data_IF_128469451032
#
_entry.id   IF_128469451032
#
_cell.length_a   1.000
_cell.length_b   1.000
_cell.length_c   1.000
_cell.angle_alpha   90.00
_cell.angle_beta   90.00
_cell.angle_gamma   90.00
#
_symmetry.space_group_name_H-M   'P 1'
#
loop_
_entity.id
_entity.type
_entity.pdbx_description
1 polymer ?
#
# COMPACT_ATOMS: atom_id res chain seq x y z
N UNK A 1 -33.90 47.45 -55.88
CA UNK A 1 -35.75 47.11 -54.98
C UNK A 1 -36.38 45.73 -56.05
N UNK A 2 -36.63 44.72 -55.55
CA UNK A 2 -37.09 43.38 -55.96
C UNK A 2 -36.23 41.89 -56.36
N UNK A 3 -36.91 41.50 -55.65
CA UNK A 3 -35.83 39.65 -55.73
C UNK A 3 -36.81 39.42 -56.95
N UNK A 4 -36.27 38.33 -57.24
CA UNK A 4 -36.78 37.18 -58.18
C UNK A 4 -36.48 35.81 -57.37
N UNK A 5 -37.58 34.92 -56.69
CA UNK A 5 -37.26 34.00 -56.38
C UNK A 5 -37.36 32.68 -56.98
N UNK A 6 -36.37 31.69 -57.13
CA UNK A 6 -36.45 30.45 -58.20
C UNK A 6 -36.49 29.25 -56.65
N UNK A 7 -37.43 28.19 -56.74
CA UNK A 7 -37.22 27.49 -56.20
C UNK A 7 -36.66 26.54 -57.21
N UNK A 8 -35.53 25.37 -56.88
CA UNK A 8 -35.33 23.76 -57.43
C UNK A 8 -35.13 23.33 -56.47
N UNK A 9 -35.43 21.61 -56.04
CA UNK A 9 -35.41 20.46 -56.10
C UNK A 9 -33.92 20.17 -55.32
N UNK A 10 -33.48 19.47 -54.40
CA UNK A 10 -32.69 18.71 -54.17
C UNK A 10 -32.85 17.27 -55.15
N UNK A 11 -32.30 15.77 -55.40
CA UNK A 11 -31.35 15.46 -54.41
C UNK A 11 -29.97 15.16 -54.96
N UNK A 12 -29.34 14.60 -53.57
CA UNK A 12 -28.02 13.84 -54.42
C UNK A 12 -26.93 13.36 -53.07
N UNK A 13 -27.17 12.15 -52.18
CA UNK A 13 -26.73 11.03 -50.85
C UNK A 13 -24.73 11.34 -51.46
N UNK A 14 -24.05 11.36 -50.37
CA UNK A 14 -22.75 10.96 -50.35
C UNK A 14 -22.30 11.83 -48.98
N UNK A 15 -22.36 11.08 -48.28
CA UNK A 15 -22.02 11.07 -46.60
C UNK A 15 -21.10 9.91 -46.64
N UNK A 16 -20.09 10.08 -46.15
CA UNK A 16 -18.57 8.64 -46.00
C UNK A 16 -19.00 9.16 -44.49
N UNK A 17 -19.15 8.28 -43.74
CA UNK A 17 -18.87 7.72 -42.27
C UNK A 17 -17.23 7.09 -42.28
N UNK A 18 -16.29 8.21 -41.64
CA UNK A 18 -15.18 7.35 -41.34
C UNK A 18 -15.61 6.71 -39.73
N UNK A 19 -15.73 5.27 -39.77
CA UNK A 19 -15.59 4.37 -38.98
C UNK A 19 -14.55 4.81 -38.04
N UNK A 20 -14.80 5.11 -36.94
CA UNK A 20 -13.79 4.90 -35.51
C UNK A 20 -13.31 3.70 -35.09
N UNK A 21 -12.10 2.99 -34.78
CA UNK A 21 -12.41 2.17 -34.01
C UNK A 21 -12.46 2.04 -32.85
N UNK A 22 -13.24 1.12 -32.17
CA UNK A 22 -13.92 0.89 -30.65
C UNK A 22 -12.72 0.54 -29.78
N UNK A 23 -12.68 1.36 -28.31
CA UNK A 23 -11.57 1.56 -27.41
C UNK A 23 -12.20 0.20 -26.80
N UNK A 24 -12.56 -1.02 -27.47
CA UNK A 24 -12.46 -2.19 -26.04
C UNK A 24 -12.36 -3.49 -26.70
N UNK A 25 -11.23 -3.80 -27.23
CA UNK A 25 -11.45 -4.68 -27.55
C UNK A 25 -10.38 -5.62 -26.44
N UNK A 26 -10.99 -6.42 -25.48
CA UNK A 26 -10.32 -7.16 -24.48
C UNK A 26 -9.68 -8.44 -25.42
N UNK A 27 -8.34 -8.46 -25.04
CA UNK A 27 -7.75 -9.76 -25.76
C UNK A 27 -7.63 -10.70 -24.22
N UNK A 28 -8.79 -11.80 -24.10
CA UNK A 28 -8.73 -12.37 -23.26
C UNK A 28 -7.62 -13.11 -23.43
N UNK A 29 -6.18 -13.05 -22.46
CA UNK A 29 -5.17 -13.88 -22.63
C UNK A 29 -5.16 -14.57 -21.22
N UNK A 30 -6.05 -16.22 -21.26
CA UNK A 30 -5.74 -16.94 -20.05
C UNK A 30 -4.61 -17.12 -19.35
N UNK A 31 -4.76 -17.14 -18.41
CA UNK A 31 -3.72 -17.21 -17.37
C UNK A 31 -4.19 -18.07 -15.83
N UNK A 32 -4.81 -19.19 -15.62
CA UNK A 32 -4.68 -19.85 -14.76
C UNK A 32 -3.48 -19.85 -14.05
N UNK A 33 -3.35 -19.33 -12.68
CA UNK A 33 -2.37 -19.58 -12.12
C UNK A 33 -2.77 -19.63 -10.39
N UNK A 34 -3.13 -21.47 -10.22
CA UNK A 34 -3.29 -21.77 -9.21
C UNK A 34 -2.63 -21.56 -7.74
N UNK A 35 -2.66 -21.24 -6.74
CA UNK A 35 -2.15 -21.32 -5.23
C UNK A 35 -1.53 -22.51 -4.77
N UNK A 36 -0.34 -22.32 -4.97
CA UNK A 36 0.34 -23.46 -4.34
C UNK A 36 -0.39 -24.17 -3.15
N UNK A 37 -0.36 -24.94 -2.64
CA UNK A 37 -0.61 -25.72 -1.23
C UNK A 37 0.15 -25.96 0.02
N UNK A 38 -0.20 -25.28 1.10
CA UNK A 38 0.71 -25.58 2.50
C UNK A 38 1.10 -26.65 2.19
N UNK A 39 2.36 -27.12 2.62
CA UNK A 39 3.62 -28.11 3.06
C UNK A 39 3.02 -28.42 4.31
N UNK A 40 2.43 -29.40 4.61
CA UNK A 40 2.20 -30.33 5.50
C UNK A 40 3.71 -31.02 5.59
N UNK A 41 4.26 -31.07 7.12
CA UNK A 41 5.57 -31.46 7.58
C UNK A 41 5.62 -33.04 7.52
N UNK A 42 6.46 -33.43 6.79
CA UNK A 42 7.11 -34.95 7.34
C UNK A 42 7.86 -35.75 8.33
N UNK A 43 7.40 -36.04 9.10
CA UNK A 43 8.07 -36.77 10.33
C UNK A 43 8.84 -38.00 10.04
N UNK A 44 10.33 -38.02 10.70
CA UNK A 44 10.95 -38.74 10.39
C UNK A 44 10.71 -39.91 10.72
N UNK A 45 10.98 -40.95 10.24
CA UNK A 45 11.18 -42.30 11.26
C UNK A 45 12.72 -42.72 9.82
N UNK A 46 13.22 -43.78 10.01
CA UNK A 46 14.46 -44.46 9.76
C UNK A 46 14.83 -45.70 10.69
N UNK A 47 15.58 -46.64 10.61
CA UNK A 47 15.54 -47.82 9.43
C UNK A 47 15.54 -49.16 9.02
N UNK A 48 15.78 -49.81 8.10
CA UNK A 48 16.54 -51.18 7.83
C UNK A 48 16.39 -51.18 6.77
N UNK A 49 17.43 -52.18 6.07
CA UNK A 49 17.15 -53.16 5.05
C UNK A 49 18.01 -52.96 3.64
N UNK A 50 18.98 -53.68 3.30
CA UNK A 50 19.93 -53.80 2.39
C UNK A 50 19.46 -54.09 0.99
N UNK A 51 20.54 -53.46 -0.06
CA UNK A 51 20.84 -54.35 -1.32
C UNK A 51 20.21 -53.87 -2.71
N UNK A 52 22.05 -53.73 -2.99
CA UNK A 52 22.08 -54.26 -4.18
C UNK A 52 22.40 -52.92 -5.33
N UNK A 53 23.74 -52.96 -6.15
CA UNK A 53 24.24 -51.81 -7.04
C UNK A 53 23.99 -51.93 -8.30
N UNK A 54 23.80 -50.61 -8.66
CA UNK A 54 24.06 -50.47 -10.34
C UNK A 54 24.69 -49.17 -10.79
N UNK A 55 25.04 -48.65 -11.78
CA UNK A 55 25.81 -47.75 -12.13
C UNK A 55 24.83 -46.75 -12.84
N UNK A 56 24.09 -45.50 -12.04
CA UNK A 56 23.52 -44.92 -12.81
C UNK A 56 24.27 -43.10 -12.95
N UNK A 57 24.58 -43.03 -14.05
CA UNK A 57 24.75 -41.26 -14.75
C UNK A 57 24.75 -40.47 -13.63
N UNK A 58 25.41 -40.00 -12.97
CA UNK A 58 25.69 -38.48 -12.02
C UNK A 58 25.85 -37.72 -13.20
N UNK A 59 24.07 -36.74 -13.26
CA UNK A 59 23.63 -35.46 -13.37
C UNK A 59 24.15 -35.04 -12.00
N UNK A 60 24.45 -34.14 -12.30
CA UNK A 60 24.90 -32.95 -11.40
C UNK A 60 23.47 -32.24 -11.44
N UNK A 61 23.22 -31.73 -9.96
CA UNK A 61 22.30 -30.66 -10.40
C UNK A 61 23.21 -29.38 -10.75
N UNK A 62 22.52 -28.93 -11.48
CA UNK A 62 22.78 -27.40 -11.92
C UNK A 62 22.44 -26.98 -10.88
N UNK A 63 23.58 -26.28 -10.02
CA UNK A 63 23.77 -25.33 -9.53
C UNK A 63 23.33 -23.86 -9.59
N UNK A 64 22.00 -23.51 -9.34
CA UNK A 64 21.36 -22.47 -9.84
C UNK A 64 22.19 -21.06 -8.69
N UNK A 65 22.93 -20.83 -9.57
CA UNK A 65 23.77 -19.08 -9.43
C UNK A 65 22.38 -18.14 -9.25
N UNK A 66 22.18 -18.47 -7.62
CA UNK A 66 21.79 -17.12 -7.19
C UNK A 66 22.56 -16.07 -7.97
N UNK A 67 22.15 -14.54 -8.52
CA UNK A 67 22.83 -13.79 -8.98
C UNK A 67 23.48 -12.77 -7.41
N UNK A 68 24.70 -13.53 -7.14
CA UNK A 68 25.51 -12.41 -5.97
C UNK A 68 25.08 -11.18 -6.39
N UNK A 69 24.69 -10.19 -5.14
CA UNK A 69 24.57 -8.99 -5.33
C UNK A 69 23.46 -8.71 -4.09
N UNK A 70 22.43 -9.40 -3.91
CA UNK A 70 21.59 -9.21 -2.87
C UNK A 70 21.90 -8.80 -1.56
N UNK A 71 23.10 -8.79 -1.34
CA UNK A 71 23.20 -8.44 0.01
C UNK A 71 22.34 -7.05 1.05
N UNK A 72 22.72 -7.19 1.94
CA UNK A 72 21.56 -5.52 2.60
C UNK A 72 22.34 -4.62 2.04
N UNK A 73 21.89 -3.95 1.52
CA UNK A 73 22.46 -2.59 0.63
C UNK A 73 22.65 -1.72 2.35
N UNK A 74 23.83 -1.29 2.58
CA UNK A 74 24.08 -0.30 3.52
C UNK A 74 23.98 0.94 3.25
N UNK A 75 23.17 1.61 3.86
CA UNK A 75 22.68 2.71 3.64
C UNK A 75 22.56 4.62 5.01
N UNK A 76 23.96 4.70 5.35
CA UNK A 76 23.99 5.65 5.91
C UNK A 76 22.86 6.86 6.09
N UNK A 77 23.08 6.86 7.33
CA UNK A 77 21.70 8.10 7.70
C UNK A 77 22.48 9.29 7.00
N UNK A 78 20.95 9.91 6.40
CA UNK A 78 21.12 11.46 5.89
C UNK A 78 21.99 11.62 4.19
N UNK A 79 21.90 10.02 3.97
CA UNK A 79 22.58 9.68 2.75
C UNK A 79 21.39 8.64 1.94
N UNK A 80 21.61 8.71 0.24
CA UNK A 80 20.88 8.52 -0.75
C UNK A 80 22.12 7.29 -1.18
N UNK A 81 21.67 6.27 -1.59
CA UNK A 81 22.89 5.35 -2.72
C UNK A 81 22.05 5.47 -4.21
N UNK A 82 22.71 6.45 -5.12
CA UNK A 82 21.78 6.13 -6.51
C UNK A 82 22.87 5.42 -7.26
N UNK A 83 22.21 5.23 -8.34
CA UNK A 83 22.36 4.11 -9.37
C UNK A 83 23.06 5.29 -10.25
N UNK A 84 24.24 4.89 -10.90
CA UNK A 84 24.96 5.62 -11.82
C UNK A 84 24.68 6.40 -13.02
N UNK A 85 23.71 5.70 -13.52
CA UNK A 85 23.12 6.23 -14.07
C UNK A 85 22.47 7.76 -14.44
N UNK A 86 22.18 7.87 -13.01
CA UNK A 86 21.65 9.02 -12.21
C UNK A 86 22.59 10.81 -12.42
N UNK A 87 24.14 9.78 -12.60
CA UNK A 87 25.08 10.99 -12.64
C UNK A 87 24.82 12.31 -13.22
N UNK A 88 25.18 13.64 -12.86
CA UNK A 88 25.13 14.28 -13.78
C UNK A 88 23.44 15.04 -14.02
N UNK A 89 22.10 14.06 -13.28
CA UNK A 89 21.04 14.37 -14.28
C UNK A 89 20.22 15.78 -12.95
N UNK A 90 19.49 16.75 -13.47
CA UNK A 90 18.88 17.62 -12.86
C UNK A 90 18.03 17.12 -11.90
N UNK A 91 17.87 15.97 -11.88
CA UNK A 91 17.10 15.51 -10.48
C UNK A 91 18.62 15.41 -9.15
N UNK A 92 19.75 15.10 -9.72
CA UNK A 92 20.63 14.73 -8.58
C UNK A 92 20.75 16.28 -8.37
N UNK A 93 21.43 17.13 -9.18
CA UNK A 93 21.56 18.64 -8.90
C UNK A 93 20.68 19.28 -8.41
N UNK A 94 19.35 18.83 -7.72
CA UNK A 94 18.35 19.49 -7.39
C UNK A 94 18.77 18.68 -5.83
N UNK A 95 19.32 17.68 -5.30
CA UNK A 95 19.51 17.26 -3.93
C UNK A 95 21.00 17.47 -3.85
N UNK A 96 21.80 18.38 -4.22
CA UNK A 96 23.22 18.53 -3.89
C UNK A 96 23.15 19.54 -2.81
N UNK A 97 23.78 19.11 -1.62
CA UNK A 97 24.39 19.79 -0.61
C UNK A 97 22.91 20.07 0.24
N UNK A 98 21.83 19.00 -0.33
CA UNK A 98 20.70 18.96 1.16
C UNK A 98 21.16 17.24 1.75
N UNK A 99 21.45 16.26 0.61
CA UNK A 99 21.38 15.40 0.97
C UNK A 99 22.67 14.64 0.61
N UNK A 100 23.41 14.04 1.15
CA UNK A 100 24.92 13.52 0.67
C UNK A 100 24.08 12.32 -0.22
N UNK A 101 24.62 12.09 -1.24
CA UNK A 101 24.14 11.48 -2.26
C UNK A 101 25.87 10.15 -2.91
N UNK A 102 25.90 8.94 -2.68
CA UNK A 102 26.15 7.92 -2.89
C UNK A 102 26.34 7.20 -4.08
N UNK A 103 27.19 7.08 -5.13
CA UNK A 103 26.92 6.03 -6.14
C UNK A 103 27.60 5.07 -6.03
N UNK A 104 26.64 4.13 -6.62
CA UNK A 104 26.78 2.24 -6.90
C UNK A 104 26.37 2.11 -8.18
N UNK A 105 27.07 1.15 -8.57
CA UNK A 105 27.14 0.47 -9.75
C UNK A 105 25.86 -0.87 -9.65
N UNK A 106 25.07 -1.46 -10.92
CA UNK A 106 24.89 -3.10 -11.04
C UNK A 106 23.51 -2.51 -10.22
N UNK A 107 22.67 -1.62 -9.51
CA UNK A 107 21.38 -1.23 -8.57
C UNK A 107 20.69 -1.80 -9.21
N UNK A 108 20.54 -2.16 -10.72
CA UNK A 108 19.57 -2.30 -11.71
C UNK A 108 18.76 -3.72 -10.74
N UNK A 109 17.33 -3.68 -10.13
CA UNK A 109 16.40 -3.03 -10.73
C UNK A 109 15.60 -1.67 -9.96
N UNK A 110 16.63 -1.09 -9.41
CA UNK A 110 16.79 0.17 -8.15
C UNK A 110 17.17 1.29 -8.78
N UNK A 111 16.64 2.74 -8.92
CA UNK A 111 16.93 3.75 -8.76
C UNK A 111 18.13 4.45 -7.85
N UNK A 112 17.60 3.98 -6.58
CA UNK A 112 17.87 5.12 -5.55
C UNK A 112 17.44 3.63 -4.24
N UNK A 113 18.36 3.73 -3.11
CA UNK A 113 18.23 3.57 -1.48
C UNK A 113 18.26 4.57 -0.67
N UNK A 114 17.20 4.67 0.02
CA UNK A 114 16.75 5.40 1.59
C UNK A 114 17.06 5.10 2.56
N UNK A 115 17.11 3.33 2.45
CA UNK A 115 17.78 2.97 3.48
C UNK A 115 18.15 1.22 2.94
N UNK A 116 18.32 0.33 3.97
CA UNK A 116 18.74 -1.07 3.59
C UNK A 116 17.65 -1.78 3.50
N UNK A 117 16.11 -1.00 4.05
CA UNK A 117 14.49 -1.56 3.36
C UNK A 117 14.18 -0.94 2.79
N UNK A 118 14.20 0.31 2.14
CA UNK A 118 13.60 1.19 1.32
C UNK A 118 14.10 1.53 0.30
N UNK A 119 13.86 1.40 -1.11
CA UNK A 119 13.98 2.25 -2.06
C UNK A 119 13.50 2.87 -3.06
N UNK A 120 13.44 3.33 -4.16
CA UNK A 120 12.91 4.34 -5.02
C UNK A 120 12.63 3.51 -6.42
N UNK A 121 12.06 3.80 -7.13
CA UNK A 121 11.55 3.22 -8.42
C UNK A 121 11.54 4.32 -9.22
N UNK A 122 12.09 4.54 -9.81
CA UNK A 122 12.01 6.12 -11.07
C UNK A 122 11.31 5.87 -12.01
N UNK A 123 10.31 6.42 -12.55
CA UNK A 123 9.23 6.25 -14.16
C UNK A 123 9.56 7.25 -14.65
N UNK A 124 9.99 7.76 -15.56
CA UNK A 124 10.10 8.87 -16.45
C UNK A 124 8.87 9.14 -17.14
N UNK A 125 8.53 10.19 -17.85
CA UNK A 125 7.80 10.37 -18.67
C UNK A 125 7.73 9.46 -20.02
N UNK A 126 9.18 9.04 -20.69
CA UNK A 126 9.48 8.48 -22.01
C UNK A 126 9.34 7.03 -21.28
N UNK A 127 9.73 6.25 -20.00
CA UNK A 127 9.32 5.20 -19.69
C UNK A 127 7.13 4.91 -19.68
N UNK A 128 7.07 5.67 -18.86
CA UNK A 128 5.51 5.70 -19.37
C UNK A 128 5.21 5.65 -20.33
N UNK A 129 5.34 6.58 -21.37
CA UNK A 129 4.69 6.85 -22.99
C UNK A 129 5.28 5.36 -23.65
N UNK A 130 6.36 4.95 -23.00
CA UNK A 130 6.92 3.70 -24.31
C UNK A 130 6.34 2.21 -23.97
N UNK A 131 5.23 2.45 -22.52
CA UNK A 131 4.31 1.52 -22.29
C UNK A 131 4.78 0.90 -21.20
N UNK A 132 4.34 -0.55 -21.43
CA UNK A 132 4.67 -1.44 -20.02
C UNK A 132 6.44 -1.57 -19.26
N UNK A 133 7.06 -1.52 -20.08
CA UNK A 133 8.44 -1.50 -19.70
C UNK A 133 9.28 -1.47 -18.05
N UNK A 134 8.34 -0.52 -17.82
CA UNK A 134 8.53 -0.61 -16.02
C UNK A 134 8.00 -1.18 -15.31
N UNK A 135 6.96 -2.24 -15.52
CA UNK A 135 6.72 -3.39 -14.55
C UNK A 135 7.37 -4.12 -14.14
N UNK A 136 8.25 -4.84 -15.07
CA UNK A 136 8.81 -5.91 -14.74
C UNK A 136 10.04 -5.65 -13.19
N UNK A 137 10.51 -4.59 -13.29
CA UNK A 137 11.66 -3.59 -12.50
C UNK A 137 10.04 -3.77 -11.14
N UNK A 138 9.11 -3.14 -11.15
CA UNK A 138 8.39 -3.13 -10.34
C UNK A 138 8.10 -4.08 -9.40
N UNK A 139 7.56 -5.42 -9.84
CA UNK A 139 7.37 -6.85 -9.94
C UNK A 139 8.44 -7.44 -9.26
N UNK A 140 9.99 -7.03 -9.63
CA UNK A 140 11.16 -7.82 -9.47
C UNK A 140 11.24 -7.16 -7.54
N UNK A 141 11.08 -6.25 -7.67
CA UNK A 141 11.49 -5.24 -6.59
C UNK A 141 10.37 -5.38 -5.55
N UNK A 142 9.29 -6.07 -5.73
CA UNK A 142 8.00 -6.25 -4.76
C UNK A 142 8.02 -7.66 -4.51
N UNK A 143 8.49 -8.50 -5.16
CA UNK A 143 8.35 -9.59 -4.66
C UNK A 143 10.21 -9.97 -3.82
N UNK A 144 10.68 -8.80 -3.39
CA UNK A 144 12.57 -9.15 -2.48
C UNK A 144 10.99 -9.24 -1.28
N UNK A 145 11.76 -9.55 -0.37
CA UNK A 145 11.47 -10.28 1.07
C UNK A 145 11.29 -9.06 1.90
N UNK A 146 12.63 -8.08 1.82
CA UNK A 146 13.36 -7.49 2.09
C UNK A 146 13.35 -5.69 2.34
N UNK A 147 12.33 -5.74 0.82
CA UNK A 147 12.46 -4.37 0.05
C UNK A 147 11.20 -4.07 0.31
N UNK A 148 10.67 -2.41 0.46
CA UNK A 148 10.25 -1.91 0.50
C UNK A 148 9.93 -0.80 -1.12
N UNK A 149 9.38 -1.04 -1.74
CA UNK A 149 9.59 0.01 -3.35
C UNK A 149 8.46 1.17 -3.06
N UNK A 150 9.20 2.11 -3.39
CA UNK A 150 8.46 3.59 -3.60
C UNK A 150 8.39 3.55 -4.91
N UNK A 151 7.42 4.00 -5.67
CA UNK A 151 7.56 4.35 -7.26
C UNK A 151 7.14 5.97 -7.16
N UNK A 152 8.18 6.47 -7.76
CA UNK A 152 8.14 7.95 -7.67
C UNK A 152 7.72 7.97 -9.85
N UNK A 153 6.89 8.87 -10.02
CA UNK A 153 6.18 8.83 -11.81
C UNK A 153 6.24 10.15 -12.14
N UNK A 154 6.79 10.35 -13.04
CA UNK A 154 6.60 11.67 -13.75
C UNK A 154 5.26 12.08 -14.50
N UNK A 155 4.43 12.27 -13.78
CA UNK A 155 2.94 12.74 -14.84
C UNK A 155 3.26 14.15 -14.83
N UNK A 156 3.00 14.47 -16.58
CA UNK A 156 3.14 15.45 -17.45
C UNK A 156 1.73 15.42 -17.52
N UNK A 157 1.95 16.49 -18.78
CA UNK A 157 0.75 17.08 -19.97
C UNK A 157 0.76 15.52 -20.74
N UNK A 158 1.97 14.98 -21.31
CA UNK A 158 2.04 13.81 -22.40
C UNK A 158 1.68 12.76 -21.87
N UNK A 159 2.81 12.79 -20.40
CA UNK A 159 1.94 11.05 -19.51
C UNK A 159 0.89 10.87 -18.72
N UNK A 160 -0.10 12.17 -18.55
CA UNK A 160 -1.56 12.09 -17.93
C UNK A 160 -2.31 10.57 -18.36
N UNK A 161 -2.29 10.65 -19.49
CA UNK A 161 -3.31 9.47 -20.24
C UNK A 161 -3.20 8.24 -19.85
N UNK A 162 -1.82 7.81 -19.26
CA UNK A 162 -0.99 6.84 -19.00
C UNK A 162 -0.77 6.32 -17.44
N UNK A 163 -1.07 7.96 -16.81
CA UNK A 163 -1.30 7.63 -15.29
C UNK A 163 -2.40 6.73 -14.82
N UNK A 164 -3.17 6.50 -15.25
CA UNK A 164 -4.37 5.73 -13.96
C UNK A 164 -4.35 4.51 -14.50
N UNK A 165 -3.52 3.88 -15.56
CA UNK A 165 -3.12 2.53 -15.72
C UNK A 165 -1.78 2.01 -14.62
N UNK A 166 -0.88 2.97 -14.39
CA UNK A 166 0.12 2.61 -13.63
C UNK A 166 -0.17 2.50 -12.66
N UNK A 167 -1.11 3.42 -11.97
CA UNK A 167 -1.81 3.80 -10.61
C UNK A 167 -2.41 2.71 -9.88
N UNK A 168 -3.40 2.03 -10.93
CA UNK A 168 -3.88 0.81 -10.68
C UNK A 168 -2.99 -0.35 -10.68
N UNK A 169 -2.05 -0.50 -11.18
CA UNK A 169 -1.09 -1.34 -11.42
C UNK A 169 -0.32 -1.66 -9.92
N UNK A 170 -0.16 -0.23 -9.90
CA UNK A 170 1.58 -0.29 -8.88
C UNK A 170 0.42 -0.26 -7.70
N UNK A 171 -0.29 0.58 -7.03
CA UNK A 171 -1.30 0.94 -5.72
C UNK A 171 -2.12 -0.06 -5.36
N UNK A 172 -3.03 -1.09 -6.50
CA UNK A 172 -4.27 -1.28 -6.60
C UNK A 172 -3.71 -3.27 -6.75
N UNK A 173 -2.77 -3.24 -7.49
CA UNK A 173 -2.39 -4.62 -7.89
C UNK A 173 -1.15 -4.84 -7.36
N UNK A 174 -0.12 -4.31 -7.12
CA UNK A 174 1.09 -4.74 -6.98
C UNK A 174 0.89 -3.96 -4.79
N UNK A 175 0.10 -3.12 -4.58
CA UNK A 175 0.29 -2.33 -3.27
C UNK A 175 1.47 -1.76 -2.46
N UNK A 176 2.18 -1.32 -3.77
CA UNK A 176 3.04 -0.58 -3.96
C UNK A 176 2.66 1.53 -3.71
N UNK A 177 3.67 2.13 -2.76
CA UNK A 177 3.59 3.56 -3.04
C UNK A 177 3.63 3.66 -4.36
N UNK A 178 3.04 5.16 -4.79
CA UNK A 178 3.00 5.91 -5.97
C UNK A 178 3.10 6.88 -5.58
N UNK A 179 4.07 7.59 -5.72
CA UNK A 179 4.15 9.44 -6.09
C UNK A 179 4.20 10.38 -7.04
N UNK A 180 3.33 10.89 -8.14
CA UNK A 180 3.41 11.77 -8.34
C UNK A 180 4.12 13.04 -8.46
N UNK A 181 4.67 13.05 -9.76
CA UNK A 181 5.73 14.52 -10.17
C UNK A 181 5.57 15.35 -11.31
N UNK A 182 5.28 16.34 -11.42
CA UNK A 182 5.73 17.15 -12.49
C UNK A 182 7.16 17.27 -12.99
N UNK A 183 7.91 17.24 -12.21
CA UNK A 183 9.32 17.09 -12.54
C UNK A 183 10.01 16.54 -11.76
N UNK A 184 11.77 16.52 -12.78
CA UNK A 184 12.62 15.95 -11.42
C UNK A 184 13.00 16.95 -10.60
N UNK A 185 12.56 18.43 -10.59
CA UNK A 185 13.20 19.28 -9.62
C UNK A 185 12.53 18.85 -8.23
N UNK A 186 10.83 18.43 -8.75
CA UNK A 186 10.14 18.24 -7.81
C UNK A 186 10.00 16.70 -7.10
N UNK A 187 10.69 16.04 -7.62
CA UNK A 187 11.15 14.40 -7.35
C UNK A 187 12.41 15.38 -6.36
N UNK A 188 13.44 15.59 -6.71
CA UNK A 188 14.14 16.63 -5.64
C UNK A 188 13.90 16.55 -4.32
N UNK A 189 13.01 17.72 -4.15
CA UNK A 189 12.31 17.82 -2.82
C UNK A 189 11.80 16.46 -2.09
N UNK A 190 11.05 16.21 -3.14
CA UNK A 190 10.63 14.73 -2.16
C UNK A 190 11.43 13.87 -2.00
N UNK A 191 12.46 13.40 -2.57
CA UNK A 191 13.47 12.61 -2.14
C UNK A 191 13.77 13.01 -1.04
N UNK A 192 14.21 14.49 -1.16
CA UNK A 192 14.72 14.83 0.40
C UNK A 192 13.88 14.66 1.42
N UNK A 193 12.61 14.85 1.51
CA UNK A 193 11.74 14.80 2.29
C UNK A 193 11.55 13.09 2.65
N UNK A 194 11.81 12.45 2.03
CA UNK A 194 11.55 11.23 2.56
C UNK A 194 12.94 11.23 3.03
N UNK A 195 13.96 11.10 2.58
CA UNK A 195 15.27 10.98 3.38
C UNK A 195 15.16 11.37 4.77
N UNK A 196 14.78 12.72 4.66
CA UNK A 196 14.31 13.11 6.32
C UNK A 196 13.53 12.40 7.23
N UNK A 197 12.26 12.18 6.84
CA UNK A 197 11.57 11.48 7.58
C UNK A 197 12.08 9.80 7.68
N UNK A 198 12.65 9.53 6.88
CA UNK A 198 13.55 8.02 7.34
C UNK A 198 14.40 8.05 8.15
N UNK A 199 15.15 9.71 9.00
CA UNK A 199 15.45 9.70 9.96
C UNK A 199 15.28 10.16 11.20
N UNK A 200 14.14 10.44 10.98
CA UNK A 200 13.22 10.98 12.11
C UNK A 200 12.75 9.72 13.00
N UNK A 201 12.69 9.87 14.55
CA UNK A 201 12.36 8.99 15.41
C UNK A 201 10.91 8.47 14.44
N UNK A 202 10.57 7.67 14.45
CA UNK A 202 9.06 6.70 14.40
C UNK A 202 8.01 7.98 15.22
N UNK A 203 8.28 7.52 16.41
CA UNK A 203 7.18 8.63 17.32
C UNK A 203 7.09 9.99 17.42
N UNK A 204 7.96 10.53 16.26
CA UNK A 204 7.64 12.10 16.17
C UNK A 204 6.57 12.27 14.56
N UNK A 205 6.29 11.01 14.44
CA UNK A 205 5.08 10.93 12.87
C UNK A 205 3.78 10.60 14.20
N UNK A 206 3.50 11.82 14.40
CA UNK A 206 1.77 11.90 14.75
C UNK A 206 0.54 10.43 14.35
N UNK A 207 0.86 10.23 13.54
CA UNK A 207 0.22 9.00 13.34
C UNK A 207 0.42 7.32 13.72
N UNK A 208 2.00 7.71 14.18
CA UNK A 208 2.76 6.61 14.48
C UNK A 208 2.94 6.37 15.96
N UNK A 209 2.92 7.52 16.51
CA UNK A 209 2.82 8.15 17.93
C UNK A 209 1.78 7.46 18.79
N UNK A 210 2.44 6.15 19.13
CA UNK A 210 1.35 5.12 20.57
C UNK A 210 1.61 6.37 21.50
N UNK A 211 0.77 7.12 21.85
CA UNK A 211 0.99 7.55 23.36
C UNK A 211 -0.41 6.74 23.43
N UNK A 212 0.09 5.57 24.48
CA UNK A 212 -1.19 4.36 25.36
C UNK A 212 -1.64 5.40 26.56
N UNK A 213 -2.25 6.39 26.12
CA UNK A 213 -3.03 7.17 27.11
C UNK A 213 -4.09 5.85 27.51
N UNK A 214 -4.18 5.80 28.97
CA UNK A 214 -4.51 5.44 29.79
C UNK A 214 -6.23 5.57 29.23
N UNK A 215 -7.03 4.69 29.07
CA UNK A 215 -8.29 4.85 28.48
C UNK A 215 -8.58 6.44 29.49
N UNK A 216 -9.18 7.58 29.11
CA UNK A 216 -9.62 8.57 30.08
C UNK A 216 -11.00 7.98 30.63
N UNK A 217 -10.64 8.26 31.87
CA UNK A 217 -11.92 7.95 33.22
C UNK A 217 -13.35 8.28 32.29
N UNK A 218 -12.88 9.57 31.71
CA UNK A 218 -14.45 10.47 30.98
C UNK A 218 -14.85 9.60 29.64
N UNK A 219 -14.48 9.27 29.40
CA UNK A 219 -14.82 7.93 28.23
C UNK A 219 -15.62 6.76 28.11
N UNK A 220 -14.69 6.48 29.63
CA UNK A 220 -16.04 5.49 30.02
C UNK A 220 -17.18 6.03 30.82
N UNK A 221 -17.08 7.32 31.48
CA UNK A 221 -18.49 7.81 32.50
C UNK A 221 -19.17 7.85 31.07
N UNK A 222 -18.90 8.55 30.05
CA UNK A 222 -19.78 8.88 28.66
C UNK A 222 -19.89 8.10 28.21
N UNK A 223 -19.66 6.53 27.93
CA UNK A 223 -19.87 5.30 27.47
C UNK A 223 -21.50 4.95 27.99
N UNK A 224 -20.93 4.89 29.75
CA UNK A 224 -22.18 4.38 30.36
C UNK A 224 -23.19 5.29 30.18
N UNK A 225 -23.29 6.80 30.03
CA UNK A 225 -24.16 7.63 29.82
C UNK A 225 -25.04 7.30 28.56
N UNK A 226 -24.09 6.57 27.89
CA UNK A 226 -25.12 6.32 26.58
C UNK A 226 -26.34 5.11 26.75
N UNK A 227 -26.73 4.79 28.15
CA UNK A 227 -27.12 3.46 28.60
C UNK A 227 -28.58 4.86 29.22
N UNK A 228 -30.01 4.04 28.24
CA UNK A 228 -31.23 4.66 28.10
C UNK A 228 -31.51 4.68 29.93
N UNK A 229 -31.77 6.26 30.26
CA UNK A 229 -31.82 6.19 32.01
C UNK A 229 -30.43 6.44 32.86
N UNK A 230 -29.43 6.16 32.19
CA UNK A 230 -28.54 6.70 32.88
C UNK A 230 -27.56 8.07 32.34
N UNK A 231 -28.03 9.06 33.54
CA UNK A 231 -27.29 10.23 33.41
C UNK A 231 -26.09 10.44 34.12
N UNK A 232 -26.03 11.49 33.95
CA UNK A 232 -24.40 12.55 34.61
C UNK A 232 -24.27 12.04 36.42
N UNK A 233 -25.38 11.86 36.71
CA UNK A 233 -25.56 11.60 37.78
C UNK A 233 -25.26 10.01 38.55
N UNK A 234 -25.67 8.77 37.30
CA UNK A 234 -26.14 7.51 37.57
C UNK A 234 -25.12 6.68 37.21
N UNK A 235 -24.45 7.57 36.19
CA UNK A 235 -22.84 6.62 35.10
C UNK A 235 -21.50 6.68 36.09
N UNK A 236 -21.44 8.06 37.17
CA UNK A 236 -20.44 7.82 38.14
C UNK A 236 -20.52 6.25 39.32
N UNK A 237 -22.16 6.77 39.81
CA UNK A 237 -22.05 6.05 40.99
C UNK A 237 -21.99 4.01 40.41
N UNK A 238 -22.83 4.30 39.28
CA UNK A 238 -22.51 2.90 38.51
C UNK A 238 -21.35 1.85 38.49
N UNK A 239 -20.33 3.19 37.91
CA UNK A 239 -18.86 2.62 37.83
C UNK A 239 -18.64 2.61 39.50
N UNK A 240 -18.40 3.31 40.43
CA UNK A 240 -18.23 2.93 41.74
C UNK A 240 -18.25 1.67 42.19
N UNK A 241 -19.58 1.21 41.84
CA UNK A 241 -19.71 -0.27 42.25
C UNK A 241 -19.95 -1.37 40.84
N UNK A 242 -20.01 -0.92 39.63
CA UNK A 242 -19.38 -2.20 38.69
C UNK A 242 -18.00 -1.25 37.88
N UNK A 243 -16.73 -1.08 38.49
CA UNK A 243 -15.55 -0.83 38.04
C UNK A 243 -14.88 -0.74 36.49
N UNK A 244 -15.93 -1.75 35.88
CA UNK A 244 -15.66 -1.62 33.97
C UNK A 244 -17.20 -2.40 33.60
N UNK A 245 -17.39 -1.66 32.30
CA UNK A 245 -18.30 -1.96 31.62
C UNK A 245 -18.80 -3.55 31.59
N UNK A 246 -17.72 -4.25 31.39
CA UNK A 246 -17.92 -5.87 31.32
C UNK A 246 -18.82 -6.11 32.86
N UNK A 247 -18.21 -5.59 34.05
CA UNK A 247 -19.45 -5.47 35.42
C UNK A 247 -20.48 -4.80 35.29
N UNK A 248 -21.05 -4.22 34.58
CA UNK A 248 -22.14 -3.40 34.25
C UNK A 248 -22.92 -4.58 33.82
N UNK A 249 -22.51 -4.92 32.74
CA UNK A 249 -22.97 -5.19 31.52
C UNK A 249 -23.90 -6.93 32.19
N UNK A 250 -23.11 -7.75 32.84
CA UNK A 250 -23.17 -9.27 33.53
C UNK A 250 -23.95 -8.44 35.20
N UNK A 251 -23.90 -7.67 35.60
CA UNK A 251 -24.71 -7.10 37.01
C UNK A 251 -26.29 -7.39 36.37
N UNK A 252 -26.65 -8.30 37.91
CA UNK A 252 -27.99 -8.71 37.78
C UNK A 252 -28.83 -7.56 37.87
N UNK A 253 -30.53 -7.72 37.57
CA UNK A 253 -31.47 -6.27 38.25
C UNK A 253 -31.10 -5.83 39.75
N UNK A 254 -31.34 -6.85 40.83
CA UNK A 254 -31.31 -6.76 41.94
C UNK A 254 -29.81 -6.07 42.70
N UNK A 255 -28.77 -6.20 42.02
CA UNK A 255 -27.29 -5.79 42.22
C UNK A 255 -27.29 -4.35 41.53
N UNK A 256 -28.40 -3.73 40.56
CA UNK A 256 -28.24 -2.41 39.96
C UNK A 256 -29.23 -1.24 40.59
N UNK A 257 -30.35 -2.61 40.96
CA UNK A 257 -31.35 -1.40 41.81
C UNK A 257 -31.22 -0.88 43.04
N UNK A 258 -30.73 -0.66 43.87
CA UNK A 258 -29.79 0.26 44.86
C UNK A 258 -29.08 1.24 44.86
N UNK A 259 -28.29 1.38 43.07
CA UNK A 259 -27.65 2.39 42.81
C UNK A 259 -28.56 3.89 41.84
N UNK A 260 -29.58 2.80 41.11
CA UNK A 260 -30.46 3.26 40.05
C UNK A 260 -31.75 3.55 40.28
N UNK A 261 -32.28 2.51 40.94
CA UNK A 261 -33.38 2.17 41.11
C UNK A 261 -34.26 1.19 39.95
N UNK A 262 -35.49 0.89 40.97
CA UNK A 262 -36.31 -0.58 39.77
C UNK A 262 -36.31 -0.36 38.34
N UNK A 263 -37.10 0.62 38.01
CA UNK A 263 -37.27 0.95 36.40
C UNK A 263 -36.39 1.40 35.71
N UNK A 264 -35.26 2.16 36.18
CA UNK A 264 -33.76 2.31 35.72
C UNK A 264 -32.82 0.85 35.63
N UNK A 265 -32.44 0.16 36.57
CA UNK A 265 -32.01 -1.58 37.01
C UNK A 265 -32.74 -2.01 35.83
N UNK A 266 -33.84 -2.61 35.53
CA UNK A 266 -34.29 -3.26 34.40
C UNK A 266 -34.34 -2.49 33.19
N UNK A 267 -34.48 -1.05 32.56
CA UNK A 267 -33.63 -0.95 31.21
C UNK A 267 -31.95 -1.48 31.64
N UNK A 268 -31.31 -0.64 32.15
CA UNK A 268 -29.86 -1.16 31.97
C UNK A 268 -29.68 -2.37 31.77
N UNK A 269 -30.38 -3.90 32.52
CA UNK A 269 -30.10 -4.97 32.37
C UNK A 269 -31.21 -5.22 31.16
N UNK A 270 -32.40 -4.94 30.12
CA UNK A 270 -32.71 -4.74 29.41
C UNK A 270 -31.61 -4.50 27.81
N UNK A 271 -30.76 -3.47 27.96
CA UNK A 271 -30.18 -2.90 27.15
C UNK A 271 -28.99 -4.03 26.97
N UNK A 272 -28.37 -4.81 27.73
CA UNK A 272 -27.62 -5.28 27.82
C UNK A 272 -27.93 -6.97 27.55
N UNK A 273 -29.13 -6.97 27.70
CA UNK A 273 -29.86 -9.15 27.43
C UNK A 273 -30.83 -8.99 26.86
N UNK A 274 -31.17 -7.85 26.07
CA UNK A 274 -32.41 -8.16 24.64
C UNK A 274 -31.81 -8.40 23.43
N UNK A 275 -31.80 -9.26 22.87
CA UNK A 275 -31.46 -9.38 21.33
C UNK A 275 -32.10 -8.14 20.39
N UNK A 276 -31.07 -7.81 19.67
CA UNK A 276 -31.51 -6.76 18.50
C UNK A 276 -32.11 -7.03 17.67
#
# INVERSE_FOLDING_TARGET
MKNWSAHRREPGSGAQQVKVPDPLAVVEVGSSWARPPPRTGLRSHHPDGAGVSGPSRSRQPMARNAPEGTGPMHVPFGHIVANTKWRGSKLLQGMQGKIKIVFEDGLTPVDFYVSSRSCILYVTEADLVAGNGYRKRLVQVRNSSNLQGIVIVEKTQMSEQYFSAIQKFTVLDLGMVLLPVTSQMEASCLIIQLVQEQTKEPSKNPFLSKKRTRMPELSLLRTVQQIPGVGKVKAPLLLQKFPSIQQLSNASIRELEPVVGQAVAQHIHAFFTQPR
#
